data_IF_125131817654
#
_entry.id   IF_125131817654
#
_cell.length_a   1.000
_cell.length_b   1.000
_cell.length_c   1.000
_cell.angle_alpha   90.00
_cell.angle_beta   90.00
_cell.angle_gamma   90.00
#
_symmetry.space_group_name_H-M   'P 1'
#
loop_
_entity.id
_entity.type
_entity.pdbx_description
1 polymer ?
#
# COMPACT_ATOMS: atom_id res chain seq x y z
N UNK A 1 -30.01 -31.92 4.27
CA UNK A 1 -28.50 -31.76 4.02
C UNK A 1 -27.88 -31.20 2.38
N UNK A 2 -28.54 -31.11 1.81
CA UNK A 2 -28.49 -30.55 0.31
C UNK A 2 -28.38 -29.45 0.35
N UNK A 3 -28.77 -28.28 0.70
CA UNK A 3 -28.58 -26.82 0.56
C UNK A 3 -27.65 -25.96 1.65
N UNK A 4 -26.90 -26.51 2.42
CA UNK A 4 -25.99 -26.30 3.41
C UNK A 4 -24.61 -26.44 2.13
N UNK A 5 -24.33 -27.07 1.89
CA UNK A 5 -23.26 -27.34 1.03
C UNK A 5 -22.85 -26.32 -0.74
N UNK A 6 -24.25 -25.76 -0.70
CA UNK A 6 -24.23 -25.24 -1.97
C UNK A 6 -23.56 -23.71 -1.75
N UNK A 7 -24.58 -23.09 -0.42
CA UNK A 7 -24.15 -21.86 0.11
C UNK A 7 -22.95 -21.67 0.38
N UNK A 8 -22.07 -22.73 1.17
CA UNK A 8 -20.14 -22.97 1.39
C UNK A 8 -19.62 -22.48 0.35
N UNK A 9 -19.89 -23.21 -0.74
CA UNK A 9 -19.45 -23.26 -2.33
C UNK A 9 -19.49 -21.80 -3.13
N UNK A 10 -20.53 -21.22 -2.89
CA UNK A 10 -21.05 -19.25 -3.20
C UNK A 10 -20.37 -18.94 -2.38
N UNK A 11 -19.91 -18.81 -1.22
CA UNK A 11 -18.99 -18.31 -0.43
C UNK A 11 -17.50 -18.22 -0.89
N UNK A 12 -17.22 -19.23 -0.95
CA UNK A 12 -15.78 -19.61 -0.84
C UNK A 12 -15.55 -19.61 -2.74
N UNK A 13 -16.48 -19.47 -3.90
CA UNK A 13 -16.21 -18.95 -4.84
C UNK A 13 -16.20 -17.38 -5.18
N UNK A 14 -17.00 -16.52 -4.16
CA UNK A 14 -17.06 -14.99 -3.98
C UNK A 14 -15.70 -14.37 -3.25
N UNK A 15 -14.77 -15.03 -2.65
CA UNK A 15 -13.72 -14.92 -1.90
C UNK A 15 -12.45 -14.81 -3.03
N UNK A 16 -12.74 -15.65 -3.63
CA UNK A 16 -11.72 -15.60 -4.89
C UNK A 16 -11.66 -14.73 -6.03
N UNK A 17 -12.36 -14.02 -5.87
CA UNK A 17 -12.47 -12.91 -7.20
C UNK A 17 -12.22 -11.47 -6.74
N UNK A 18 -11.85 -11.59 -5.29
CA UNK A 18 -11.88 -9.69 -4.82
C UNK A 18 -10.36 -9.68 -4.42
N UNK A 19 -8.98 -10.16 -5.14
CA UNK A 19 -7.75 -9.66 -5.03
C UNK A 19 -7.91 -8.77 -6.52
N UNK A 20 -8.30 -7.66 -6.98
CA UNK A 20 -7.61 -6.51 -8.03
C UNK A 20 -6.03 -6.41 -7.35
N UNK A 21 -5.63 -6.53 -8.76
CA UNK A 21 -4.12 -6.17 -8.80
C UNK A 21 -4.03 -4.84 -9.03
N UNK A 22 -3.68 -4.29 -7.86
CA UNK A 22 -3.28 -3.07 -7.26
C UNK A 22 -2.22 -2.64 -8.13
N UNK A 23 -2.66 -1.78 -9.39
CA UNK A 23 -1.33 -1.43 -10.75
C UNK A 23 -0.82 -0.11 -9.62
N UNK A 24 0.65 -0.43 -8.99
CA UNK A 24 1.50 0.48 -8.59
C UNK A 24 1.45 1.48 -9.67
N UNK A 25 1.03 3.11 -9.57
CA UNK A 25 1.36 3.86 -10.54
C UNK A 25 2.36 4.59 -10.55
N UNK A 26 3.40 4.24 -11.09
CA UNK A 26 4.45 4.78 -11.28
C UNK A 26 5.16 6.25 -12.03
N UNK A 27 5.20 6.76 -11.61
CA UNK A 27 5.04 9.03 -11.69
C UNK A 27 6.35 9.09 -12.02
N UNK A 28 6.46 9.44 -13.66
CA UNK A 28 8.15 9.77 -14.06
C UNK A 28 7.73 11.26 -14.57
N UNK A 29 9.22 11.84 -14.52
CA UNK A 29 9.40 13.00 -14.83
C UNK A 29 10.57 13.09 -16.20
N UNK A 30 10.44 13.95 -16.96
CA UNK A 30 11.39 14.21 -17.86
C UNK A 30 11.91 15.69 -17.39
N UNK A 31 13.58 15.54 -16.86
CA UNK A 31 14.11 16.81 -16.61
C UNK A 31 14.77 17.53 -17.67
N UNK A 32 14.34 18.97 -17.28
CA UNK A 32 14.31 19.81 -17.50
C UNK A 32 15.58 21.06 -17.47
N UNK A 33 16.45 21.56 -18.54
CA UNK A 33 17.19 22.36 -17.87
C UNK A 33 17.88 23.65 -17.03
N UNK A 34 18.16 23.32 -16.03
CA UNK A 34 18.36 24.06 -14.93
C UNK A 34 17.79 23.14 -13.57
N UNK A 35 17.14 21.82 -13.74
CA UNK A 35 16.39 21.19 -13.15
C UNK A 35 17.53 20.76 -12.28
N UNK A 36 17.43 20.50 -10.81
CA UNK A 36 18.65 19.34 -9.97
C UNK A 36 17.95 18.53 -9.15
N UNK A 37 18.48 17.41 -8.65
CA UNK A 37 18.06 16.53 -7.84
C UNK A 37 17.32 16.85 -6.40
N UNK A 38 17.83 17.74 -5.88
CA UNK A 38 17.29 18.60 -4.55
C UNK A 38 15.75 19.54 -4.96
N UNK A 39 15.85 20.34 -5.76
CA UNK A 39 14.63 20.53 -6.27
C UNK A 39 13.45 19.97 -7.03
N UNK A 40 14.19 18.73 -7.56
CA UNK A 40 13.02 17.84 -8.18
C UNK A 40 12.45 17.08 -6.95
N UNK A 41 13.53 16.34 -5.69
CA UNK A 41 12.95 15.78 -4.85
C UNK A 41 11.80 16.77 -4.17
N UNK A 42 12.37 18.04 -3.67
CA UNK A 42 11.47 19.07 -2.90
C UNK A 42 10.28 18.96 -3.38
N UNK A 43 10.37 19.19 -5.34
CA UNK A 43 9.25 19.48 -5.69
C UNK A 43 8.05 18.18 -5.98
N UNK A 44 8.36 17.07 -5.64
CA UNK A 44 7.73 16.08 -5.42
C UNK A 44 7.52 15.21 -3.79
N UNK A 45 7.93 16.02 -3.03
CA UNK A 45 7.85 16.01 -1.90
C UNK A 45 9.10 14.93 -1.33
N UNK A 46 9.99 14.61 -2.28
CA UNK A 46 10.88 13.57 -2.00
C UNK A 46 11.88 13.90 -1.15
N UNK A 47 12.69 13.09 -0.42
CA UNK A 47 14.03 13.46 0.11
C UNK A 47 15.40 12.98 -1.40
N UNK A 48 16.31 14.20 -1.33
CA UNK A 48 17.38 13.59 -2.46
C UNK A 48 17.51 12.44 -2.07
N UNK A 49 17.51 11.70 -1.32
CA UNK A 49 18.32 10.26 -1.06
C UNK A 49 17.41 9.31 -1.49
N UNK A 50 16.07 9.61 -1.66
CA UNK A 50 14.81 8.48 -2.06
C UNK A 50 15.07 8.78 -3.54
N UNK A 51 14.87 9.62 -3.64
CA UNK A 51 15.08 10.44 -5.34
C UNK A 51 16.36 10.08 -5.76
N UNK A 52 17.42 9.94 -5.46
CA UNK A 52 19.37 8.94 -5.77
C UNK A 52 18.48 7.25 -5.88
N UNK A 53 18.27 6.94 -4.61
CA UNK A 53 18.15 5.39 -4.16
C UNK A 53 17.11 5.01 -5.56
N UNK A 54 15.86 5.69 -6.10
CA UNK A 54 14.68 5.44 -6.66
C UNK A 54 15.59 5.11 -8.16
N UNK A 55 16.39 5.95 -8.58
CA UNK A 55 16.43 6.07 -9.64
C UNK A 55 18.06 5.49 -9.76
N UNK A 56 18.57 4.82 -9.22
CA UNK A 56 20.35 4.26 -8.95
C UNK A 56 21.10 5.31 -9.38
N UNK A 57 20.91 6.61 -8.45
CA UNK A 57 21.83 7.76 -9.38
C UNK A 57 23.27 7.59 -8.38
N UNK A 58 24.36 7.43 -9.35
CA UNK A 58 25.89 7.79 -8.50
C UNK A 58 26.27 8.36 -8.32
N UNK A 59 27.25 8.68 -7.45
CA UNK A 59 27.55 10.53 -7.05
C UNK A 59 28.90 10.39 -8.47
N UNK A 60 28.63 11.90 -9.40
CA UNK A 60 28.56 13.16 -8.43
C UNK A 60 26.62 13.61 -8.59
N UNK A 61 25.51 13.04 -8.55
CA UNK A 61 24.69 12.49 -8.58
C UNK A 61 23.99 14.02 -9.51
N UNK A 62 24.58 13.92 -10.68
CA UNK A 62 24.27 14.73 -11.77
C UNK A 62 23.18 14.20 -12.49
N UNK A 63 22.25 15.05 -13.15
CA UNK A 63 21.04 14.88 -14.10
C UNK A 63 21.11 15.63 -14.78
N UNK A 64 21.11 15.24 -16.51
CA UNK A 64 20.77 15.82 -17.04
C UNK A 64 19.65 15.96 -17.84
N UNK A 65 19.31 17.33 -18.73
CA UNK A 65 18.26 17.81 -19.65
C UNK A 65 17.71 16.22 -20.38
N UNK A 66 16.35 15.89 -20.54
CA UNK A 66 16.22 15.06 -21.28
C UNK A 66 16.04 13.66 -20.55
N UNK A 67 16.39 13.53 -19.29
CA UNK A 67 16.21 11.93 -18.64
C UNK A 67 14.98 11.78 -18.25
N UNK A 68 14.99 11.03 -17.76
CA UNK A 68 13.30 10.38 -17.51
C UNK A 68 13.75 10.20 -15.84
N UNK A 69 13.21 10.57 -15.12
CA UNK A 69 13.71 10.09 -13.66
C UNK A 69 11.89 9.63 -13.38
N UNK A 70 12.17 7.88 -12.00
CA UNK A 70 10.83 7.87 -11.77
C UNK A 70 10.88 9.14 -10.19
N UNK A 71 9.84 9.88 -9.87
CA UNK A 71 9.34 10.75 -9.05
C UNK A 71 8.73 9.99 -8.18
N UNK A 72 8.25 9.06 -8.16
CA UNK A 72 6.90 8.34 -7.04
C UNK A 72 6.55 7.26 -8.01
N UNK A 73 6.22 6.22 -7.10
CA UNK A 73 5.51 4.93 -7.16
C UNK A 73 4.41 5.36 -6.14
N UNK A 74 3.05 5.38 -6.96
CA UNK A 74 1.80 5.27 -5.89
C UNK A 74 1.41 3.72 -5.86
N UNK A 75 2.28 3.43 -4.96
CA UNK A 75 1.76 1.52 -4.96
C UNK A 75 0.44 2.08 -4.45
N UNK A 76 -0.96 1.78 -4.94
CA UNK A 76 -2.08 1.46 -4.92
C UNK A 76 -2.57 1.42 -3.03
N UNK A 77 -3.50 1.84 -2.52
CA UNK A 77 -4.00 1.87 -1.17
C UNK A 77 -3.61 0.80 -0.22
N UNK A 78 -1.93 0.55 -0.32
CA UNK A 78 -1.00 0.13 0.89
C UNK A 78 -0.29 1.00 1.68
N UNK A 79 -0.19 1.10 2.57
CA UNK A 79 0.70 2.05 3.59
C UNK A 79 0.48 3.28 3.12
N UNK A 80 -0.33 4.28 3.84
CA UNK A 80 -0.83 5.63 3.99
C UNK A 80 0.28 5.34 5.54
N UNK A 81 1.07 6.73 6.13
CA UNK A 81 2.03 6.30 7.00
C UNK A 81 0.64 6.49 8.05
N UNK A 82 0.19 5.90 8.46
CA UNK A 82 -0.97 5.41 10.36
C UNK A 82 0.48 6.40 10.96
N UNK A 83 -0.11 7.34 11.32
CA UNK A 83 -0.15 8.34 12.90
C UNK A 83 -0.77 7.89 13.40
N UNK A 84 -1.09 6.09 13.93
CA UNK A 84 -1.78 5.54 14.90
C UNK A 84 -2.39 6.50 16.15
N UNK A 85 -3.28 7.48 16.26
CA UNK A 85 -3.60 7.94 17.33
C UNK A 85 -4.48 6.93 17.84
N UNK A 86 -4.26 6.19 18.49
CA UNK A 86 -4.96 5.13 19.17
C UNK A 86 -5.84 5.63 20.39
N UNK A 87 -7.23 5.46 20.23
CA UNK A 87 -7.98 5.52 21.41
C UNK A 87 -7.92 4.61 22.27
N UNK A 88 -7.07 4.91 23.59
CA UNK A 88 -6.53 4.06 24.59
C UNK A 88 -5.43 3.45 24.74
N UNK A 89 -4.39 3.68 23.89
CA UNK A 89 -3.16 3.51 23.72
C UNK A 89 -2.54 2.10 23.34
N UNK A 90 -3.76 1.23 22.54
CA UNK A 90 -3.96 0.29 21.08
C UNK A 90 -3.50 0.57 19.81
N UNK A 91 -2.36 0.02 19.70
CA UNK A 91 -1.90 -0.42 18.02
C UNK A 91 -2.90 -1.17 17.34
N UNK A 92 -3.68 -0.34 16.30
CA UNK A 92 -4.62 -1.20 15.39
C UNK A 92 -4.17 -2.58 14.90
N UNK A 93 -3.00 -2.24 14.73
CA UNK A 93 -2.10 -3.31 14.15
C UNK A 93 -2.03 -4.72 15.27
N UNK A 94 -1.96 -4.56 16.35
CA UNK A 94 -2.18 -5.34 17.40
C UNK A 94 -3.26 -5.85 17.30
N UNK A 95 -4.69 -5.92 17.21
CA UNK A 95 -5.81 -5.99 17.43
C UNK A 95 -6.20 -7.02 15.94
N UNK A 96 -5.48 -6.75 14.80
CA UNK A 96 -5.74 -7.67 13.52
C UNK A 96 -4.68 -8.73 14.08
N UNK A 97 -3.81 -8.91 14.42
CA UNK A 97 -2.86 -10.18 14.21
C UNK A 97 -3.40 -11.09 15.73
N UNK A 98 -3.71 -10.38 16.46
CA UNK A 98 -3.89 -11.42 17.74
C UNK A 98 -5.56 -12.24 18.06
N UNK A 99 -6.43 -11.29 17.35
CA UNK A 99 -8.10 -11.88 17.45
C UNK A 99 -8.45 -11.53 16.35
N UNK A 100 -8.31 -11.89 14.79
CA UNK A 100 -8.65 -11.62 13.72
C UNK A 100 -9.63 -12.92 13.24
N UNK A 101 -9.84 -14.10 13.78
CA UNK A 101 -10.31 -15.10 13.90
C UNK A 101 -11.31 -15.89 14.88
N UNK A 102 -10.22 -15.24 16.19
CA UNK A 102 -11.82 -15.40 17.28
C UNK A 102 -12.95 -14.36 17.34
N UNK A 103 -12.84 -13.07 16.99
CA UNK A 103 -13.81 -12.16 17.00
C UNK A 103 -14.76 -12.63 16.20
N UNK A 104 -14.51 -13.58 14.55
CA UNK A 104 -15.18 -13.83 13.95
C UNK A 104 -16.13 -15.00 14.73
N UNK A 105 -15.39 -15.62 14.75
CA UNK A 105 -15.99 -16.92 15.85
C UNK A 105 -16.49 -16.26 17.15
N UNK A 106 -16.26 -15.43 17.48
CA UNK A 106 -17.37 -14.96 18.61
C UNK A 106 -18.63 -14.32 17.99
N UNK A 107 -18.72 -13.68 17.06
CA UNK A 107 -19.94 -12.76 16.19
C UNK A 107 -20.55 -14.35 16.25
N UNK A 108 -20.02 -15.44 15.05
CA UNK A 108 -21.26 -16.53 15.00
C UNK A 108 -21.84 -16.83 16.07
N UNK A 109 -21.11 -17.40 17.19
CA UNK A 109 -21.37 -18.14 18.71
C UNK A 109 -22.78 -16.96 19.01
N UNK A 110 -22.21 -15.54 18.81
CA UNK A 110 -23.40 -14.58 19.27
C UNK A 110 -25.10 -14.77 18.10
N UNK A 111 -24.61 -14.95 17.09
CA UNK A 111 -25.75 -15.24 16.45
C UNK A 111 -26.25 -16.16 16.17
N UNK A 112 -25.80 -17.68 16.88
CA UNK A 112 -26.29 -19.03 17.23
C UNK A 112 -26.32 -19.67 16.12
N UNK A 113 -24.96 -19.24 14.82
CA UNK A 113 -24.78 -19.70 13.94
C UNK A 113 -23.87 -21.48 13.78
N UNK A 114 -23.96 -21.74 15.05
CA UNK A 114 -23.44 -23.03 15.58
C UNK A 114 -23.69 -23.95 16.12
#
# INVERSE_FOLDING_TARGET
MRQKAIAIFLVFLCVSAFVLPVAAETRTYTVKAGDTVYLLAKRFGLTTQQLIAMNGLEAPYEIYPGQVLVVGMEEGPEAAPEKSGGLFGLNWGDVTQSYGWLALFAILKLLGVM
#
